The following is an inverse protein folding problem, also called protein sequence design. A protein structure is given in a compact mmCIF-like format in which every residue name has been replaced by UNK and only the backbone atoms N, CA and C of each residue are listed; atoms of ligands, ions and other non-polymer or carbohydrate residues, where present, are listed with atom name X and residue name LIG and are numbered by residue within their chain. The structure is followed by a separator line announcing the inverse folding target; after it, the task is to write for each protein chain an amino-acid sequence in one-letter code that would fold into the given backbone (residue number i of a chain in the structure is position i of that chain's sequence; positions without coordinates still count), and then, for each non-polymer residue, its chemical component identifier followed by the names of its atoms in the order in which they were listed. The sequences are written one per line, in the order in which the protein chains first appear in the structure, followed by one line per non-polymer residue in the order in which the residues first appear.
data_IF_875012926074
#
_entry.id   IF_875012926074
#
_cell.length_a   1.000
_cell.length_b   1.000
_cell.length_c   1.000
_cell.angle_alpha   90.00
_cell.angle_beta   90.00
_cell.angle_gamma   90.00
#
_symmetry.space_group_name_H-M   'P 1'
#
loop_
_entity.id
_entity.type
_entity.pdbx_description
1 polymer ?
#
# COMPACT_ATOMS: atom_id res chain seq x y z
N UNK A 1 0.98 -0.64 -33.50
CA UNK A 1 1.57 -2.24 -32.34
C UNK A 1 0.68 -1.93 -30.86
N UNK A 2 -0.28 -2.91 -30.14
CA UNK A 2 -1.14 -2.10 -29.30
C UNK A 2 -0.15 -3.17 -28.27
N UNK A 3 -0.31 -1.75 -27.02
CA UNK A 3 0.52 -2.14 -26.40
C UNK A 3 0.86 -2.68 -25.00
N UNK A 4 1.44 -3.96 -24.94
CA UNK A 4 1.19 -5.26 -24.12
C UNK A 4 1.28 -5.05 -22.31
N UNK A 5 1.68 -3.53 -21.92
CA UNK A 5 1.91 -3.23 -20.83
C UNK A 5 0.79 -2.53 -20.42
N UNK A 6 -0.62 -2.19 -21.20
CA UNK A 6 -1.31 -1.77 -20.37
C UNK A 6 -2.14 -2.93 -20.31
N UNK A 7 -2.15 -4.14 -21.34
CA UNK A 7 -3.07 -5.06 -20.87
C UNK A 7 -2.65 -6.38 -19.73
N UNK A 8 -1.21 -6.01 -19.78
CA UNK A 8 -0.69 -6.81 -17.95
C UNK A 8 -0.83 -6.12 -16.68
N UNK A 9 -1.02 -4.71 -16.64
CA UNK A 9 -1.36 -3.75 -15.92
C UNK A 9 -2.63 -4.01 -15.29
N UNK A 10 -3.64 -3.90 -16.24
CA UNK A 10 -5.26 -4.47 -16.21
C UNK A 10 -5.54 -5.83 -15.61
N UNK A 11 -4.36 -7.18 -15.94
CA UNK A 11 -4.77 -8.33 -15.63
C UNK A 11 -4.00 -8.42 -13.94
N UNK A 12 -3.05 -7.81 -13.50
CA UNK A 12 -2.98 -7.35 -12.20
C UNK A 12 -3.93 -6.97 -11.43
N UNK A 13 -4.27 -5.91 -11.81
CA UNK A 13 -5.58 -5.31 -11.18
C UNK A 13 -6.87 -6.28 -10.69
N UNK A 14 -7.26 -6.69 -12.33
CA UNK A 14 -8.15 -7.65 -11.74
C UNK A 14 -8.10 -8.79 -10.98
N UNK A 15 -7.23 -9.49 -10.99
CA UNK A 15 -6.83 -10.66 -10.21
C UNK A 15 -6.90 -10.24 -9.00
N UNK A 16 -6.52 -8.60 -8.32
CA UNK A 16 -6.87 -8.38 -6.40
C UNK A 16 -8.41 -8.29 -6.48
N UNK A 17 -8.97 -7.95 -7.14
CA UNK A 17 -10.58 -7.75 -7.19
C UNK A 17 -11.13 -9.66 -7.11
N UNK A 18 -10.25 -10.32 -7.55
CA UNK A 18 -11.90 -11.67 -7.77
C UNK A 18 -11.59 -12.51 -6.22
N UNK A 19 -10.17 -12.16 -5.05
CA UNK A 19 -10.72 -12.98 -4.10
C UNK A 19 -11.49 -13.03 -3.16
N UNK A 20 -12.28 -11.98 -3.23
CA UNK A 20 -13.68 -11.63 -2.16
C UNK A 20 -14.91 -12.27 -2.27
N UNK A 21 -15.05 -13.54 -2.35
CA UNK A 21 -15.94 -13.93 -2.66
C UNK A 21 -15.45 -15.57 -1.99
N UNK A 22 -15.05 -15.91 -0.74
CA UNK A 22 -15.86 -17.09 -0.21
C UNK A 22 -16.74 -16.85 0.83
N UNK A 23 -17.98 -17.25 0.38
CA UNK A 23 -19.05 -17.11 1.28
C UNK A 23 -18.73 -19.01 2.20
N UNK A 24 -18.11 -19.05 2.92
CA UNK A 24 -18.19 -19.69 4.58
C UNK A 24 -19.27 -19.21 5.27
N UNK A 25 -20.29 -20.33 5.47
CA UNK A 25 -21.16 -20.39 6.53
C UNK A 25 -20.97 -20.77 7.84
N UNK A 26 -20.05 -19.64 8.10
CA UNK A 26 -19.52 -19.14 9.21
C UNK A 26 -20.70 -19.88 10.74
N UNK A 27 -20.42 -21.09 11.17
CA UNK A 27 -20.88 -21.21 12.39
C UNK A 27 -20.40 -20.37 13.99
N UNK A 28 -21.21 -19.56 14.51
CA UNK A 28 -20.67 -18.32 15.05
C UNK A 28 -19.89 -19.21 16.61
N UNK A 29 -18.63 -19.57 16.14
CA UNK A 29 -18.11 -19.90 17.43
C UNK A 29 -17.95 -18.86 18.81
N UNK A 30 -18.60 -19.57 19.94
CA UNK A 30 -18.52 -19.31 21.02
C UNK A 30 -17.09 -17.57 21.31
N UNK A 31 -18.09 -16.86 22.16
CA UNK A 31 -17.20 -15.60 22.20
C UNK A 31 -15.99 -16.12 23.20
N UNK A 32 -15.11 -15.39 23.01
CA UNK A 32 -13.73 -16.55 24.06
C UNK A 32 -12.49 -15.45 23.34
N UNK A 33 -11.32 -15.57 24.06
CA UNK A 33 -9.94 -14.51 24.15
C UNK A 33 -9.67 -14.75 22.38
N UNK A 34 -9.30 -13.47 21.87
CA UNK A 34 -8.33 -13.31 20.87
C UNK A 34 -6.75 -13.64 20.94
N UNK A 35 -6.43 -14.08 20.35
CA UNK A 35 -4.78 -14.31 20.67
C UNK A 35 -4.10 -13.88 18.88
N UNK A 36 -3.43 -12.91 18.97
CA UNK A 36 -2.40 -12.82 17.69
C UNK A 36 -1.48 -13.41 17.80
N UNK A 37 -0.67 -14.21 17.07
CA UNK A 37 0.56 -15.29 17.01
C UNK A 37 1.41 -15.08 15.70
N UNK A 38 2.66 -13.99 15.81
CA UNK A 38 3.18 -13.82 14.89
C UNK A 38 4.01 -15.55 14.51
N UNK A 39 3.74 -15.59 12.96
CA UNK A 39 4.49 -16.74 12.45
C UNK A 39 5.19 -16.83 11.24
N UNK A 40 6.39 -17.07 10.96
CA UNK A 40 7.57 -17.07 10.29
C UNK A 40 8.56 -16.28 10.99
N UNK A 41 9.71 -16.18 10.18
CA UNK A 41 10.95 -15.84 10.73
C UNK A 41 11.12 -15.31 9.61
N UNK A 42 11.70 -13.12 9.82
CA UNK A 42 12.19 -12.62 9.24
C UNK A 42 11.45 -11.95 7.81
N UNK A 43 11.80 -11.51 6.79
CA UNK A 43 11.15 -11.18 5.39
C UNK A 43 9.91 -11.76 5.49
N UNK A 44 9.26 -12.96 5.90
CA UNK A 44 8.10 -13.73 6.20
C UNK A 44 7.46 -14.19 6.76
N UNK A 45 7.42 -13.19 7.60
CA UNK A 45 6.26 -12.64 9.09
C UNK A 45 4.94 -12.58 8.29
N UNK A 46 3.89 -13.57 8.90
CA UNK A 46 2.66 -13.61 9.33
C UNK A 46 2.18 -13.36 10.45
N UNK A 47 0.71 -13.19 10.61
CA UNK A 47 0.28 -13.26 11.79
C UNK A 47 -1.28 -14.41 11.82
N UNK A 48 -1.06 -15.20 12.66
CA UNK A 48 -2.06 -15.88 12.53
C UNK A 48 -3.27 -15.76 14.29
N UNK A 49 -4.39 -15.64 13.54
CA UNK A 49 -5.46 -15.56 14.79
C UNK A 49 -6.10 -16.42 15.53
N UNK A 50 -5.87 -16.59 16.66
CA UNK A 50 -7.66 -17.56 16.85
C UNK A 50 -7.94 -16.82 18.08
N UNK A 51 -9.05 -17.73 18.37
CA UNK A 51 -10.12 -17.89 19.35
C UNK A 51 -10.40 -18.94 19.59
N UNK A 52 -10.35 -18.70 21.50
CA UNK A 52 -10.79 -19.92 22.27
C UNK A 52 -9.41 -21.16 21.63
N UNK A 53 -8.64 -20.52 21.54
CA UNK A 53 -7.43 -21.04 20.88
C UNK A 53 -7.58 -21.96 19.84
N UNK A 54 -8.53 -22.02 18.79
CA UNK A 54 -9.00 -22.55 17.38
C UNK A 54 -9.00 -21.11 16.16
N UNK A 55 -7.90 -21.52 15.08
CA UNK A 55 -7.50 -20.96 14.36
C UNK A 55 -8.61 -20.27 13.49
N UNK A 56 -8.57 -18.97 13.76
CA UNK A 56 -9.64 -18.11 12.93
C UNK A 56 -9.33 -17.11 11.77
N UNK A 57 -10.31 -16.61 11.03
CA UNK A 57 -9.71 -15.98 9.65
C UNK A 57 -9.54 -14.18 10.58
N UNK A 58 -9.02 -13.69 9.61
CA UNK A 58 -8.76 -11.91 10.14
C UNK A 58 -10.60 -11.36 9.97
N UNK A 59 -11.16 -12.07 9.04
CA UNK A 59 -12.66 -11.10 9.05
C UNK A 59 -13.25 -11.84 9.98
N UNK A 60 -13.55 -12.94 10.67
CA UNK A 60 -13.98 -13.45 11.78
C UNK A 60 -13.40 -12.76 12.98
N UNK A 61 -12.41 -12.31 13.32
CA UNK A 61 -11.96 -11.39 14.51
C UNK A 61 -12.56 -10.00 13.86
N UNK A 62 -12.14 -9.83 12.97
CA UNK A 62 -12.89 -8.02 12.25
C UNK A 62 -14.89 -7.93 13.03
N UNK A 63 -14.95 -8.81 12.19
CA UNK A 63 -16.68 -8.98 12.78
C UNK A 63 -17.05 -9.41 14.40
N UNK A 64 -16.14 -9.74 15.02
CA UNK A 64 -16.28 -9.85 16.76
C UNK A 64 -15.60 -8.48 17.30
N UNK A 65 -14.75 -7.80 17.01
CA UNK A 65 -13.93 -6.84 17.12
C UNK A 65 -15.34 -5.36 16.64
N UNK A 66 -15.95 -5.58 15.63
CA UNK A 66 -16.89 -4.57 15.58
C UNK A 66 -18.22 -4.87 15.63
N UNK A 67 -18.87 -6.44 16.40
CA UNK A 67 -19.99 -6.44 17.45
C UNK A 67 -19.66 -6.00 18.77
N UNK A 68 -18.29 -6.26 19.44
CA UNK A 68 -18.10 -5.51 20.62
C UNK A 68 -18.33 -3.98 20.75
N UNK A 69 -19.12 -2.85 20.74
CA UNK A 69 -19.55 -1.94 20.93
C UNK A 69 -17.56 -1.19 21.65
N UNK A 70 -17.06 -1.56 22.48
CA UNK A 70 -16.13 -0.67 23.60
C UNK A 70 -14.95 -0.93 22.13
N UNK A 71 -14.93 -2.10 21.47
CA UNK A 71 -13.81 -2.59 20.45
C UNK A 71 -13.84 -1.56 18.74
N UNK A 72 -15.02 -1.26 18.64
CA UNK A 72 -15.73 -0.77 17.51
C UNK A 72 -15.06 0.25 16.77
N UNK A 73 -14.54 0.96 17.79
CA UNK A 73 -14.04 2.31 17.18
C UNK A 73 -12.63 2.43 16.85
N UNK A 74 -12.03 1.53 17.80
CA UNK A 74 -10.56 1.58 17.21
C UNK A 74 -9.94 0.41 15.91
N UNK A 75 -11.09 -0.83 15.77
CA UNK A 75 -11.05 -1.63 14.70
C UNK A 75 -11.57 -0.37 13.16
N UNK A 76 -12.23 0.92 13.58
CA UNK A 76 -12.51 1.44 12.06
C UNK A 76 -11.95 1.73 12.19
N UNK A 77 -10.97 2.84 12.91
CA UNK A 77 -9.96 4.08 12.86
C UNK A 77 -8.72 2.28 11.82
N UNK A 78 -8.73 1.72 12.63
CA UNK A 78 -7.85 0.52 11.67
C UNK A 78 -8.59 0.53 10.47
N UNK A 79 -9.34 0.03 10.06
CA UNK A 79 -9.93 0.13 8.58
C UNK A 79 -9.64 1.52 7.97
N UNK A 80 -9.53 2.99 8.54
CA UNK A 80 -9.45 4.35 7.83
C UNK A 80 -7.98 4.16 7.32
N UNK A 81 -6.96 3.75 8.37
CA UNK A 81 -5.88 3.81 8.35
C UNK A 81 -5.31 3.42 7.26
N UNK A 82 -5.80 1.88 7.02
CA UNK A 82 -5.31 0.85 5.80
C UNK A 82 -6.02 1.56 4.50
N UNK A 83 -7.37 2.15 4.47
CA UNK A 83 -7.40 2.63 3.13
C UNK A 83 -6.76 3.75 2.62
N UNK A 84 -6.48 4.80 3.89
CA UNK A 84 -5.02 5.86 3.58
C UNK A 84 -3.40 5.16 3.19
N UNK A 85 -3.34 4.05 3.75
CA UNK A 85 -1.73 3.36 3.47
C UNK A 85 -1.95 3.03 2.00
N UNK A 86 -3.76 2.20 1.78
CA UNK A 86 -3.62 1.52 -0.06
C UNK A 86 -3.44 3.23 -1.07
N UNK A 87 -4.13 4.24 -0.13
CA UNK A 87 -4.25 5.56 -1.57
C UNK A 87 -2.98 5.88 -1.34
N UNK A 88 -2.34 6.07 -0.75
CA UNK A 88 -0.65 6.23 -0.52
C UNK A 88 0.30 5.17 -1.26
N UNK A 89 -0.20 3.87 -1.18
CA UNK A 89 0.66 2.99 -2.18
C UNK A 89 0.15 3.50 -3.79
N UNK A 90 -1.22 3.71 -4.15
CA UNK A 90 -1.29 4.14 -5.59
C UNK A 90 -0.68 5.59 -5.64
N UNK A 91 -0.70 6.21 -4.89
CA UNK A 91 0.31 7.54 -5.51
C UNK A 91 1.54 7.50 -5.46
N UNK A 92 2.61 6.94 -4.53
CA UNK A 92 3.76 6.04 -4.79
C UNK A 92 3.93 5.67 -6.23
N UNK A 93 3.27 4.31 -6.20
CA UNK A 93 3.05 3.56 -7.45
C UNK A 93 2.91 5.04 -8.67
N UNK A 94 1.98 5.72 -9.18
CA UNK A 94 1.74 6.79 -9.81
C UNK A 94 2.65 7.46 -10.24
N UNK A 95 3.35 8.76 -8.78
CA UNK A 95 4.42 9.95 -9.28
C UNK A 95 5.78 8.73 -9.45
N UNK A 96 6.11 7.18 -9.13
CA UNK A 96 7.38 6.70 -9.24
C UNK A 96 7.17 6.82 -10.93
N UNK A 97 5.86 5.58 -11.13
CA UNK A 97 6.14 6.13 -12.58
C UNK A 97 6.01 6.76 -13.66
N UNK A 98 5.44 7.89 -13.14
CA UNK A 98 5.67 9.75 -14.11
C UNK A 98 7.65 9.79 -14.20
N UNK A 99 7.73 10.09 -12.67
CA UNK A 99 9.10 10.20 -12.30
C UNK A 99 10.20 9.63 -13.31
N UNK A 100 9.81 8.37 -13.44
CA UNK A 100 10.36 7.29 -14.32
C UNK A 100 10.27 7.78 -16.03
N UNK A 101 9.13 7.82 -16.30
CA UNK A 101 9.13 8.42 -17.76
C UNK A 101 9.54 9.74 -17.76
N UNK A 102 9.63 10.72 -16.82
CA UNK A 102 10.77 11.36 -16.85
C UNK A 102 12.07 12.04 -17.12
N UNK A 103 12.55 10.97 -16.42
CA UNK A 103 13.90 10.75 -16.84
C UNK A 103 14.11 10.00 -18.33
N UNK A 104 13.39 8.83 -18.18
CA UNK A 104 14.03 8.26 -19.62
C UNK A 104 13.49 9.31 -20.59
N UNK A 105 12.38 10.16 -20.96
CA UNK A 105 12.24 11.02 -21.77
C UNK A 105 13.55 12.32 -21.89
N UNK A 106 13.31 12.86 -20.78
CA UNK A 106 14.83 13.95 -20.89
C UNK A 106 15.97 13.12 -21.18
N UNK A 107 16.16 12.05 -20.75
CA UNK A 107 17.18 11.74 -20.99
C UNK A 107 18.04 11.39 -22.40
N UNK A 108 16.35 11.19 -23.40
CA UNK A 108 16.86 10.64 -24.74
C UNK A 108 16.60 11.85 -25.65
N UNK A 109 16.44 13.05 -24.85
CA UNK A 109 15.91 14.28 -25.91
C UNK A 109 17.32 15.06 -25.60
N UNK A 110 18.24 14.90 -24.83
CA UNK A 110 19.88 15.79 -24.66
C UNK A 110 20.37 15.34 -26.20
N UNK A 111 19.51 15.86 -27.06
CA UNK A 111 20.57 15.86 -28.22
C UNK A 111 21.25 17.00 -28.70
N UNK A 112 22.31 16.74 -29.17
CA UNK A 112 23.21 17.79 -29.86
C UNK A 112 22.60 18.31 -31.03
N UNK A 113 22.67 19.58 -31.12
CA UNK A 113 22.23 20.69 -32.25
C UNK A 113 23.50 21.15 -32.66
N UNK A 114 24.22 21.30 -34.18
CA UNK A 114 24.81 21.94 -34.88
C UNK A 114 24.80 23.51 -35.25
N UNK A 115 25.12 24.24 -34.24
CA UNK A 115 24.51 25.77 -35.14
C UNK A 115 25.57 26.48 -35.08
N UNK A 116 25.52 28.08 -34.95
CA UNK A 116 26.63 29.03 -35.20
C UNK A 116 26.52 29.73 -33.84
N UNK A 117 27.34 29.58 -32.93
CA UNK A 117 27.42 30.85 -32.05
C UNK A 117 28.91 32.06 -32.29
N UNK A 118 28.64 32.67 -32.78
CA UNK A 118 29.43 34.44 -33.16
C UNK A 118 29.68 34.23 -34.18
N UNK A 119 28.97 33.29 -35.45
CA UNK A 119 29.88 33.12 -36.77
C UNK A 119 30.71 31.83 -36.71
N UNK A 120 30.59 31.22 -35.50
CA UNK A 120 31.88 30.33 -35.62
C UNK A 120 30.90 28.27 -35.21
N UNK A 121 30.81 27.78 -36.01
CA UNK A 121 30.13 26.37 -35.80
C UNK A 121 30.61 26.28 -34.23
N UNK A 122 29.53 25.88 -34.40
CA UNK A 122 29.45 25.14 -32.11
C UNK A 122 28.43 24.08 -32.55
N UNK A 123 29.02 23.40 -31.37
CA UNK A 123 27.90 22.01 -30.80
C UNK A 123 27.25 22.95 -30.08
N UNK A 124 25.81 22.95 -30.26
CA UNK A 124 25.19 23.55 -28.80
C UNK A 124 24.31 21.93 -28.53
N UNK A 125 24.54 22.05 -27.02
CA UNK A 125 24.06 20.41 -26.11
C UNK A 125 22.90 21.77 -25.41
N UNK A 126 21.46 20.90 -25.69
CA UNK A 126 20.54 21.41 -24.95
C UNK A 126 20.34 20.37 -23.95
N UNK A 127 20.62 20.98 -22.53
CA UNK A 127 20.02 20.90 -21.54
C UNK A 127 18.73 20.64 -20.98
N UNK A 128 17.81 19.33 -20.82
CA UNK A 128 16.66 19.04 -20.47
C UNK A 128 16.64 19.39 -19.03
N UNK A 129 15.88 20.25 -18.24
CA UNK A 129 16.01 20.01 -17.13
C UNK A 129 15.50 19.17 -16.30
N UNK A 130 16.16 17.83 -15.86
CA UNK A 130 15.59 16.87 -14.65
C UNK A 130 14.65 17.42 -13.35
N UNK A 131 14.63 18.51 -12.99
CA UNK A 131 13.63 19.18 -12.05
C UNK A 131 12.42 18.58 -12.13
N UNK A 132 11.74 18.12 -12.72
CA UNK A 132 10.45 17.20 -12.88
C UNK A 132 10.52 16.21 -11.83
N UNK A 133 10.96 15.22 -12.87
CA UNK A 133 11.49 14.15 -12.61
C UNK A 133 11.99 13.57 -10.73
N UNK A 134 12.66 14.67 -9.96
CA UNK A 134 13.30 14.72 -8.93
C UNK A 134 12.41 15.58 -8.06
N UNK A 135 11.16 16.37 -8.37
CA UNK A 135 9.94 16.58 -7.54
C UNK A 135 9.22 15.67 -7.47
N UNK A 136 8.99 14.57 -8.72
CA UNK A 136 8.02 13.70 -8.62
C UNK A 136 8.14 12.44 -7.57
N UNK A 137 10.08 12.22 -7.55
CA UNK A 137 10.95 11.38 -6.64
C UNK A 137 10.29 12.10 -5.64
N UNK A 138 10.71 13.32 -5.06
CA UNK A 138 10.42 13.34 -3.98
C UNK A 138 8.86 13.53 -3.40
N UNK A 139 8.04 13.47 -3.78
CA UNK A 139 6.32 13.33 -4.00
C UNK A 139 6.20 11.46 -3.77
N UNK A 140 6.83 10.81 -4.50
CA UNK A 140 6.94 9.54 -4.40
C UNK A 140 6.90 9.15 -3.19
N UNK A 141 8.94 9.91 -2.43
CA UNK A 141 8.93 9.53 -1.57
C UNK A 141 8.08 9.90 -0.61
N UNK A 142 7.52 11.20 -0.17
CA UNK A 142 6.59 11.49 0.86
C UNK A 142 5.25 9.98 0.84
N UNK A 143 4.85 9.65 -0.08
CA UNK A 143 3.92 9.15 -0.19
C UNK A 143 3.81 7.72 0.23
N UNK A 144 5.21 7.45 0.20
CA UNK A 144 5.66 5.77 0.50
C UNK A 144 5.82 6.29 1.89
N UNK A 145 6.35 6.69 2.69
CA UNK A 145 6.63 7.48 4.20
C UNK A 145 5.34 7.76 4.98
N UNK A 146 4.22 7.88 3.88
CA UNK A 146 2.75 8.25 4.57
C UNK A 146 1.96 7.19 4.90
N UNK A 147 2.42 5.90 3.73
CA UNK A 147 1.74 4.84 3.45
C UNK A 147 2.17 3.71 4.50
N UNK A 148 3.61 4.12 4.95
CA UNK A 148 4.18 3.22 6.01
C UNK A 148 3.55 3.32 7.28
N UNK A 149 3.72 4.60 7.71
CA UNK A 149 3.14 5.53 8.93
C UNK A 149 1.21 5.20 9.27
N UNK A 150 0.69 5.08 8.39
CA UNK A 150 -0.92 4.53 8.02
C UNK A 150 -0.89 2.73 8.49
N UNK A 151 0.44 2.37 7.80
CA UNK A 151 0.06 0.75 7.91
C UNK A 151 0.55 0.40 9.85
N UNK A 152 1.47 1.63 10.33
CA UNK A 152 1.49 1.17 11.67
C UNK A 152 0.58 1.51 12.37
N UNK A 153 -0.12 2.85 12.05
CA UNK A 153 -0.90 3.70 13.06
C UNK A 153 -2.20 2.08 12.81
N UNK A 154 -2.73 1.44 11.90
CA UNK A 154 -3.36 0.64 11.91
C UNK A 154 -3.15 -0.57 12.35
N UNK A 155 -2.01 -1.17 12.44
CA UNK A 155 -1.33 -2.11 13.65
C UNK A 155 -1.53 -2.00 14.72
N UNK A 156 -1.58 -0.77 15.34
CA UNK A 156 -1.62 0.16 16.75
C UNK A 156 -3.25 0.11 17.35
N UNK A 157 -3.86 0.66 16.22
CA UNK A 157 -5.81 0.22 16.52
C UNK A 157 -5.86 -1.37 16.35
N UNK A 158 -5.56 -1.92 15.92
CA UNK A 158 -6.38 -3.48 15.76
C UNK A 158 -5.77 -4.25 17.12
N UNK A 159 -4.27 -3.57 17.44
CA UNK A 159 -3.99 -4.52 18.65
C UNK A 159 -4.25 -3.91 19.82
N UNK A 160 -4.27 -2.69 19.76
CA UNK A 160 -5.70 -2.01 20.98
C UNK A 160 -7.23 -2.24 20.95
N UNK A 161 -7.89 -2.48 19.54
CA UNK A 161 -8.69 -3.41 20.15
C UNK A 161 -9.09 -4.49 20.26
N UNK A 162 -8.17 -5.47 19.92
CA UNK A 162 -8.14 -6.86 20.54
C UNK A 162 -8.10 -7.00 21.86
N UNK A 163 -7.14 -5.97 22.55
CA UNK A 163 -6.91 -5.78 23.88
C UNK A 163 -8.20 -5.57 24.76
N UNK A 164 -8.70 -4.18 24.14
CA UNK A 164 -10.20 -4.23 24.96
C UNK A 164 -11.53 -5.18 24.55
N UNK A 165 -11.31 -5.80 23.90
CA UNK A 165 -12.12 -6.68 23.48
C UNK A 165 -11.57 -7.88 24.51
N UNK A 166 -10.71 -8.29 24.79
CA UNK A 166 -9.66 -9.33 25.75
C UNK A 166 -10.66 -9.06 27.09
N UNK A 167 -10.53 -7.75 27.60
CA UNK A 167 -10.57 -7.54 28.48
C UNK A 167 -12.16 -7.60 29.64
N UNK A 168 -12.64 -8.25 28.71
CA UNK A 168 -14.46 -8.87 29.30
C UNK A 168 -14.28 -10.35 29.53
N UNK A 169 -12.99 -10.93 29.11
CA UNK A 169 -12.68 -12.32 29.79
C UNK A 169 -11.82 -12.33 31.15
N UNK A 170 -11.17 -11.24 31.34
CA UNK A 170 -10.55 -11.06 32.37
C UNK A 170 -11.38 -10.95 33.99
#
# INVERSE_FOLDING_TARGET
MKNPIIITVFLVLSSMLAKAQVNSKQQAKADSVIKIIPVGEGRHSSFLYTIGGQLATSDDVKLRLLAYAPSAPDISKAKSEITWAQVSGGMFLASSLAATFEFIHNNKLAGASSGFVNGQAATIYQHHSLTGAYVLTGIATGFLIAGIVHLVNASHHTSKAVGIYNERFQ
#
